data_IF_259432275597
#
_entry.id   IF_259432275597
#
_cell.length_a   1.000
_cell.length_b   1.000
_cell.length_c   1.000
_cell.angle_alpha   90.00
_cell.angle_beta   90.00
_cell.angle_gamma   90.00
#
_symmetry.space_group_name_H-M   'P 1'
#
loop_
_entity.id
_entity.type
_entity.pdbx_description
1 polymer ?
#
# COMPACT_ATOMS: atom_id res chain seq x y z
N UNK A 1 13.95 -22.13 -6.02
CA UNK A 1 13.40 -21.57 -5.63
C UNK A 1 13.08 -20.81 -6.48
N UNK A 2 11.79 -20.94 -6.99
CA UNK A 2 11.29 -19.98 -7.65
C UNK A 2 11.06 -18.40 -7.24
N UNK A 3 11.36 -17.21 -7.61
CA UNK A 3 10.88 -16.13 -7.45
C UNK A 3 10.04 -15.63 -6.81
N UNK A 4 9.25 -15.57 -5.97
CA UNK A 4 8.07 -15.24 -5.87
C UNK A 4 7.49 -13.99 -6.24
N UNK A 5 6.29 -14.16 -7.21
CA UNK A 5 5.92 -13.37 -7.84
C UNK A 5 5.51 -12.17 -7.20
N UNK A 6 5.97 -11.05 -7.46
CA UNK A 6 5.82 -9.83 -6.94
C UNK A 6 4.84 -8.71 -7.72
N UNK A 7 3.48 -8.38 -6.74
CA UNK A 7 2.83 -7.54 -7.54
C UNK A 7 3.39 -5.88 -7.86
N UNK A 8 3.54 -5.20 -8.52
CA UNK A 8 4.65 -3.88 -8.45
C UNK A 8 3.48 -2.63 -8.55
N UNK A 9 3.52 -1.65 -8.14
CA UNK A 9 2.47 -0.75 -8.05
C UNK A 9 2.99 0.76 -7.86
N UNK A 10 2.99 1.90 -8.84
CA UNK A 10 2.21 1.65 -9.63
C UNK A 10 2.13 1.16 -11.42
N UNK A 11 3.62 0.59 -11.20
CA UNK A 11 4.47 -0.08 -12.44
C UNK A 11 5.92 -0.48 -12.03
N UNK A 12 6.24 -1.43 -12.60
CA UNK A 12 7.85 -1.96 -12.76
C UNK A 12 8.94 -0.80 -12.51
N UNK A 13 8.66 0.38 -13.86
CA UNK A 13 9.66 1.21 -14.14
C UNK A 13 9.51 2.54 -12.83
N UNK A 14 8.35 2.59 -11.85
CA UNK A 14 8.36 3.51 -11.09
C UNK A 14 7.76 3.01 -9.85
N UNK A 15 8.15 2.00 -9.03
CA UNK A 15 7.78 1.46 -8.25
C UNK A 15 7.40 2.45 -6.65
N UNK A 16 6.30 2.49 -6.09
CA UNK A 16 5.67 2.54 -5.09
C UNK A 16 5.59 1.91 -3.63
N UNK A 17 4.77 0.91 -4.26
CA UNK A 17 4.51 -0.20 -3.24
C UNK A 17 4.69 -1.62 -4.50
N UNK A 18 5.71 -2.83 -3.43
CA UNK A 18 5.71 -3.96 -4.26
C UNK A 18 5.17 -5.15 -3.09
N UNK A 19 4.09 -6.13 -3.54
CA UNK A 19 3.38 -7.02 -2.48
C UNK A 19 3.98 -8.30 -3.26
N UNK A 20 4.25 -8.68 -2.00
CA UNK A 20 5.01 -10.41 -2.24
C UNK A 20 4.03 -11.24 -1.11
N UNK A 21 3.78 -12.41 -1.29
CA UNK A 21 3.12 -13.62 -0.96
C UNK A 21 3.50 -14.81 -0.77
N UNK A 22 3.31 -15.30 0.43
CA UNK A 22 3.69 -16.01 1.28
C UNK A 22 2.66 -17.58 2.02
N UNK A 23 1.67 -18.34 0.81
CA UNK A 23 0.33 -18.67 1.23
C UNK A 23 -0.60 -17.84 1.25
N UNK A 24 -1.10 -17.29 2.54
CA UNK A 24 -2.27 -16.34 2.74
C UNK A 24 -1.80 -15.06 3.52
N UNK A 25 0.06 -15.29 3.18
CA UNK A 25 0.09 -14.06 3.61
C UNK A 25 0.64 -12.90 2.33
N UNK A 26 0.28 -11.82 2.79
CA UNK A 26 0.84 -10.74 1.85
C UNK A 26 1.58 -9.80 2.52
N UNK A 27 2.80 -9.63 1.67
CA UNK A 27 3.54 -8.19 2.45
C UNK A 27 3.65 -7.39 1.74
N UNK A 28 3.18 -5.99 2.10
CA UNK A 28 2.68 -4.57 1.77
C UNK A 28 4.29 -4.05 1.52
N UNK A 29 4.67 -3.52 0.96
CA UNK A 29 6.52 -2.96 1.18
C UNK A 29 6.54 -1.60 0.03
N UNK A 30 6.33 -0.41 1.09
CA UNK A 30 6.55 1.00 0.54
C UNK A 30 7.74 1.01 -0.06
N UNK A 31 8.32 0.96 -1.36
CA UNK A 31 10.03 1.29 -1.48
C UNK A 31 10.15 2.80 -2.25
N UNK A 32 9.02 3.81 -1.95
CA UNK A 32 9.63 5.04 -1.92
C UNK A 32 10.64 5.42 -0.59
N UNK A 33 11.50 6.50 -1.48
CA UNK A 33 12.20 7.02 -0.72
C UNK A 33 12.15 7.47 0.87
N UNK A 34 10.96 8.02 1.14
CA UNK A 34 10.20 8.59 2.24
C UNK A 34 8.93 7.95 2.42
N UNK A 35 8.53 7.35 1.92
CA UNK A 35 6.94 6.79 1.55
C UNK A 35 6.14 8.10 1.69
N UNK A 36 5.83 9.59 1.34
CA UNK A 36 5.30 10.27 1.73
C UNK A 36 4.04 10.37 0.93
N UNK A 37 2.92 10.75 1.45
CA UNK A 37 1.31 10.77 1.10
C UNK A 37 1.71 11.92 -0.39
N UNK A 38 1.64 10.95 -1.93
CA UNK A 38 1.48 12.36 -2.80
C UNK A 38 0.18 11.18 -3.04
N UNK A 39 -0.37 12.07 -4.45
CA UNK A 39 -1.47 11.57 -5.22
C UNK A 39 -1.16 10.13 -5.60
N UNK A 40 0.41 9.76 -6.70
CA UNK A 40 0.21 8.78 -6.26
C UNK A 40 0.62 7.50 -5.81
N UNK A 41 1.32 7.91 -4.37
CA UNK A 41 1.66 6.97 -3.26
C UNK A 41 -0.22 6.75 -2.58
N UNK A 42 -0.63 7.81 -2.53
CA UNK A 42 -2.19 7.20 -1.86
C UNK A 42 -3.39 6.67 -2.42
N UNK A 43 -2.76 6.80 -4.25
CA UNK A 43 -3.60 5.58 -5.49
C UNK A 43 -2.81 4.60 -5.23
N UNK A 44 -1.79 4.05 -4.89
CA UNK A 44 -1.06 3.07 -5.06
C UNK A 44 -1.23 2.51 -3.77
N UNK A 45 -1.14 3.11 -2.33
CA UNK A 45 -2.07 2.02 -1.27
C UNK A 45 -3.39 1.85 -0.92
N UNK A 46 -4.54 2.20 -2.15
CA UNK A 46 -5.51 2.21 -2.46
C UNK A 46 -6.01 1.15 -3.45
N UNK A 47 -5.24 0.67 -4.66
CA UNK A 47 -4.69 -0.04 -5.51
C UNK A 47 -4.20 -1.50 -4.76
N UNK A 48 -3.39 -1.16 -3.66
CA UNK A 48 -2.77 -2.73 -3.00
C UNK A 48 -3.91 -3.12 -1.94
N UNK A 49 -4.47 -1.98 -1.25
CA UNK A 49 -5.59 -2.77 -0.41
C UNK A 49 -7.22 -3.75 -1.83
N UNK A 50 -6.42 -2.85 -2.83
CA UNK A 50 -7.64 -3.46 -3.45
C UNK A 50 -7.61 -5.19 -4.34
N UNK A 51 -6.12 -4.86 -4.67
CA UNK A 51 -5.25 -6.18 -4.76
C UNK A 51 -5.19 -7.25 -3.94
N UNK A 52 -5.13 -7.17 -2.35
CA UNK A 52 -4.98 -8.20 -1.53
C UNK A 52 -6.76 -8.30 -1.47
N UNK A 53 -7.67 -7.40 -0.94
CA UNK A 53 -9.01 -8.25 -1.06
C UNK A 53 -9.61 -8.87 -1.93
N UNK A 54 -9.59 -8.28 -3.17
CA UNK A 54 -9.50 -9.33 -4.27
C UNK A 54 -9.27 -10.38 -4.87
N UNK A 55 -7.63 -10.81 -4.20
CA UNK A 55 -6.98 -12.10 -4.62
C UNK A 55 -7.38 -12.78 -3.07
N UNK A 56 -8.41 -12.57 -2.13
CA UNK A 56 -8.49 -12.96 -0.80
C UNK A 56 -9.95 -13.58 -1.33
N UNK A 57 -10.71 -12.38 -1.75
CA UNK A 57 -12.39 -12.76 -2.10
C UNK A 57 -11.99 -14.39 -3.79
N UNK A 58 -11.05 -13.91 -4.35
CA UNK A 58 -11.01 -14.72 -5.85
C UNK A 58 -10.42 -16.17 -5.57
N UNK A 59 -9.85 -16.34 -4.60
CA UNK A 59 -9.16 -17.32 -4.21
C UNK A 59 -9.89 -18.22 -2.68
N UNK A 60 -11.17 -17.87 -2.74
CA UNK A 60 -11.62 -17.50 -1.28
C UNK A 60 -11.15 -18.18 -0.09
N UNK A 61 -10.27 -17.24 0.19
CA UNK A 61 -8.93 -17.90 1.05
C UNK A 61 -9.57 -17.30 2.75
N UNK A 62 -9.90 -18.65 3.67
CA UNK A 62 -10.54 -18.29 4.69
C UNK A 62 -9.76 -18.11 5.89
N UNK A 63 -8.55 -18.06 5.54
CA UNK A 63 -7.54 -16.98 6.55
C UNK A 63 -6.24 -16.48 5.14
N UNK A 64 -6.12 -15.08 5.87
CA UNK A 64 -5.89 -14.01 5.18
C UNK A 64 -4.87 -12.97 6.28
N UNK A 65 -3.56 -12.61 5.92
CA UNK A 65 -3.16 -11.52 7.02
C UNK A 65 -2.75 -10.15 5.42
N UNK A 66 -2.39 -9.14 5.91
CA UNK A 66 -1.58 -8.43 5.51
C UNK A 66 -0.25 -7.74 6.59
N UNK A 67 0.53 -7.85 6.11
CA UNK A 67 1.80 -7.00 6.71
C UNK A 67 2.14 -5.87 5.75
N UNK A 68 2.55 -4.98 6.20
CA UNK A 68 2.95 -3.38 5.89
C UNK A 68 4.22 -3.05 6.33
N UNK A 69 5.23 -2.56 5.90
CA UNK A 69 6.81 -2.24 6.16
C UNK A 69 6.94 -1.09 4.98
N UNK A 70 8.13 0.16 5.47
CA UNK A 70 8.94 0.45 4.68
C UNK A 70 10.21 -0.30 4.18
N UNK A 71 10.68 0.03 2.97
CA UNK A 71 11.93 -0.50 2.49
C UNK A 71 12.63 0.46 3.29
N UNK A 72 14.02 -0.53 3.65
CA UNK A 72 15.19 -0.09 4.46
C UNK A 72 14.78 1.16 5.95
N UNK A 73 14.69 2.38 5.70
CA UNK A 73 14.64 3.49 7.05
C UNK A 73 13.04 3.76 7.42
N UNK A 74 12.45 4.01 6.50
CA UNK A 74 11.27 5.33 6.68
C UNK A 74 10.39 3.99 6.47
N UNK A 75 8.95 3.74 7.50
CA UNK A 75 7.68 3.45 7.28
C UNK A 75 7.15 4.48 6.05
N UNK A 76 6.84 5.56 6.93
CA UNK A 76 6.38 6.90 6.00
C UNK A 76 6.70 8.39 6.76
N UNK A 77 7.22 8.86 6.12
CA UNK A 77 7.04 10.58 6.81
C UNK A 77 5.72 11.44 6.48
N UNK A 78 4.58 10.65 6.35
CA UNK A 78 3.28 11.38 6.30
C UNK A 78 3.25 11.97 4.70
N UNK A 79 2.27 13.13 5.34
CA UNK A 79 1.82 14.31 3.85
C UNK A 79 3.12 14.76 3.43
N UNK A 80 3.17 14.85 1.81
CA UNK A 80 4.54 15.58 1.00
C UNK A 80 3.23 17.29 1.09
N UNK A 81 3.69 17.93 2.05
CA UNK A 81 2.40 19.06 2.26
C UNK A 81 2.75 20.07 1.13
N UNK A 82 3.96 20.35 0.15
CA UNK A 82 3.97 21.09 -1.08
C UNK A 82 3.64 20.35 -1.86
N UNK A 83 3.67 19.35 -2.44
CA UNK A 83 2.28 18.63 -3.58
C UNK A 83 1.31 18.56 -3.20
N UNK A 84 0.62 18.19 -1.64
CA UNK A 84 -0.84 18.40 -1.33
C UNK A 84 -1.50 19.72 -2.06
N UNK A 85 -0.46 21.07 -1.77
CA UNK A 85 -0.99 22.17 -1.54
C UNK A 85 -1.16 22.30 -3.09
N UNK A 86 -0.46 21.77 -4.25
CA UNK A 86 -1.06 22.17 -5.53
C UNK A 86 -1.64 21.24 -6.54
N UNK A 87 -2.57 20.21 -5.48
CA UNK A 87 -3.12 19.52 -6.15
C UNK A 87 -4.80 19.98 -5.56
N UNK A 88 -5.69 20.34 -6.50
CA UNK A 88 -6.97 20.72 -5.88
C UNK A 88 -7.85 19.74 -5.58
N UNK A 89 -8.21 19.59 -4.48
CA UNK A 89 -9.06 18.41 -3.76
C UNK A 89 -8.02 17.37 -3.19
N UNK A 90 -6.73 17.85 -2.58
CA UNK A 90 -6.23 16.57 -2.42
C UNK A 90 -7.07 15.92 -1.13
N UNK A 91 -7.45 16.60 -0.46
CA UNK A 91 -7.83 16.30 1.48
C UNK A 91 -8.88 15.46 0.84
N UNK A 92 -10.12 16.36 0.51
CA UNK A 92 -11.28 15.36 0.10
C UNK A 92 -11.72 14.46 -0.97
N UNK A 93 -10.80 14.37 -1.97
CA UNK A 93 -10.93 13.55 -3.05
C UNK A 93 -9.98 12.45 -3.27
N UNK A 94 -8.72 12.55 -2.07
CA UNK A 94 -7.35 11.36 -2.26
C UNK A 94 -6.96 11.28 -0.60
N UNK A 95 -6.73 11.81 -0.04
CA UNK A 95 -6.68 11.82 1.13
C UNK A 95 -7.15 11.34 2.31
N UNK A 96 -8.59 11.76 2.20
CA UNK A 96 -9.61 11.29 2.54
C UNK A 96 -10.43 10.26 2.52
N UNK A 97 -10.38 9.41 0.86
CA UNK A 97 -10.74 8.36 0.41
C UNK A 97 -9.67 7.43 0.86
N UNK A 98 -8.79 7.29 1.05
CA UNK A 98 -7.48 6.38 1.40
C UNK A 98 -7.53 6.31 2.62
N UNK A 99 -7.69 7.39 3.28
CA UNK A 99 -7.81 6.47 4.69
C UNK A 99 -9.54 6.09 5.21
N UNK A 100 -10.59 5.99 4.56
CA UNK A 100 -11.95 5.61 4.81
C UNK A 100 -11.36 4.14 4.09
N UNK A 101 -10.66 3.76 3.49
CA UNK A 101 -10.48 2.79 2.53
C UNK A 101 -9.59 1.56 3.71
N UNK A 102 -8.39 2.71 4.20
CA UNK A 102 -7.82 1.48 5.74
C UNK A 102 -8.22 1.66 6.72
N UNK A 103 -9.28 2.20 7.20
CA UNK A 103 -10.52 1.88 8.21
C UNK A 103 -11.72 0.94 7.96
N UNK A 104 -11.87 0.65 6.65
CA UNK A 104 -12.76 -0.24 6.29
C UNK A 104 -12.10 -1.55 5.85
N UNK A 105 -11.30 -1.33 5.69
CA UNK A 105 -10.63 -2.66 5.37
C UNK A 105 -10.31 -4.17 6.21
N UNK A 106 -11.06 -5.10 5.55
CA UNK A 106 -11.20 -6.32 6.65
C UNK A 106 -10.27 -7.37 6.91
N UNK A 107 -9.03 -7.27 6.24
CA UNK A 107 -8.22 -8.28 6.42
C UNK A 107 -7.47 -8.15 7.15
N UNK A 108 -7.02 -8.77 8.72
CA UNK A 108 -6.66 -8.66 9.45
C UNK A 108 -4.68 -7.77 8.99
N UNK A 109 -4.44 -6.81 9.56
CA UNK A 109 -3.32 -5.97 9.25
C UNK A 109 -2.46 -5.22 10.06
N UNK A 110 -1.26 -5.79 9.96
CA UNK A 110 -0.13 -5.55 10.96
C UNK A 110 1.29 -5.00 10.48
N UNK A 111 1.31 -3.48 11.05
CA UNK A 111 2.21 -2.86 10.63
C UNK A 111 3.28 -3.12 11.24
N UNK A 112 4.27 -3.03 10.61
CA UNK A 112 5.97 -3.28 10.80
C UNK A 112 6.79 -2.20 11.15
N UNK A 113 6.52 -1.57 11.51
CA UNK A 113 6.88 -0.12 11.53
C UNK A 113 8.59 0.25 11.93
N UNK A 114 9.22 0.30 10.47
CA UNK A 114 10.54 0.17 10.62
C UNK A 114 11.00 1.62 11.13
N UNK A 115 10.69 2.94 11.23
CA UNK A 115 11.47 4.01 11.39
C UNK A 115 10.22 5.03 10.92
#
# INVERSE_FOLDING_TARGET
MTAAQKFILPSASEPLIEITREGPLFIMTMVDNENRFTTEMCKAICDALDHVAETVDKEELTEAALVTRGQEKFYSNGLHMEKALVVPGFTDDIFMPMLNKILLFTIPTIACING
#
